data_IF_994509392202
#
_entry.id   IF_994509392202
#
_cell.length_a   1.000
_cell.length_b   1.000
_cell.length_c   1.000
_cell.angle_alpha   90.00
_cell.angle_beta   90.00
_cell.angle_gamma   90.00
#
_symmetry.space_group_name_H-M   'P 1'
#
loop_
_entity.id
_entity.type
_entity.pdbx_description
1 polymer ?
#
# COMPACT_ATOMS: atom_id res chain seq x y z
N UNK A 1 9.04 -4.27 -6.32
CA UNK A 1 8.43 -4.09 -8.10
C UNK A 1 9.06 -5.52 -8.97
N UNK A 2 7.65 -5.59 -10.03
CA UNK A 2 7.56 -6.79 -11.21
C UNK A 2 8.40 -5.75 -12.08
N UNK A 3 9.01 -6.43 -13.07
CA UNK A 3 9.87 -5.97 -14.09
C UNK A 3 9.13 -7.13 -14.93
N UNK A 4 7.92 -6.88 -16.02
CA UNK A 4 7.90 -7.58 -17.25
C UNK A 4 8.68 -7.84 -18.35
N UNK A 5 9.30 -8.65 -18.75
CA UNK A 5 9.88 -8.59 -19.93
C UNK A 5 9.34 -7.77 -21.50
N UNK A 6 10.97 -6.89 -21.14
CA UNK A 6 10.62 -5.69 -22.29
C UNK A 6 9.93 -4.32 -20.96
N UNK A 7 9.58 -4.68 -20.21
CA UNK A 7 9.14 -3.43 -19.56
C UNK A 7 10.09 -2.04 -18.70
N UNK A 8 10.37 -1.19 -19.76
CA UNK A 8 11.29 0.02 -20.00
C UNK A 8 11.16 0.64 -18.44
N UNK A 9 9.77 0.24 -17.21
CA UNK A 9 10.01 0.94 -16.13
C UNK A 9 9.36 -0.45 -15.01
N UNK A 10 9.78 -0.46 -14.23
CA UNK A 10 9.42 -1.78 -12.98
C UNK A 10 7.91 -1.12 -12.53
N UNK A 11 7.13 -2.11 -12.71
CA UNK A 11 5.47 -2.38 -12.24
C UNK A 11 5.85 -1.93 -10.20
N UNK A 12 5.49 -0.68 -9.83
CA UNK A 12 6.18 -0.29 -8.27
C UNK A 12 4.76 -0.85 -7.38
N UNK A 13 4.48 -2.50 -7.14
CA UNK A 13 3.24 -2.70 -6.68
C UNK A 13 2.60 -2.42 -5.62
N UNK A 14 3.91 -1.74 -4.50
CA UNK A 14 2.99 -1.10 -3.47
C UNK A 14 4.09 0.48 -3.64
N UNK A 15 2.78 1.42 -3.66
CA UNK A 15 3.28 2.72 -3.42
C UNK A 15 3.81 3.16 -4.58
N UNK A 16 3.31 2.61 -5.67
CA UNK A 16 3.69 3.12 -7.00
C UNK A 16 3.53 4.31 -7.80
N UNK A 17 2.42 4.76 -7.54
CA UNK A 17 1.73 5.92 -8.05
C UNK A 17 1.69 7.35 -7.60
N UNK A 18 3.13 7.50 -6.83
CA UNK A 18 3.22 8.90 -6.06
C UNK A 18 2.55 9.17 -5.21
N UNK A 19 2.44 10.43 -4.63
CA UNK A 19 2.07 11.13 -3.72
C UNK A 19 0.62 10.74 -3.47
N UNK A 20 -0.18 10.56 -2.28
CA UNK A 20 -1.35 10.51 -2.85
C UNK A 20 -1.84 9.66 -1.53
N UNK A 21 -3.48 9.34 -1.76
CA UNK A 21 -4.18 8.65 -0.49
C UNK A 21 -5.00 7.92 -1.66
N UNK A 22 -4.71 7.16 -3.08
CA UNK A 22 -4.89 6.15 -3.58
C UNK A 22 -4.45 4.46 -3.31
N UNK A 23 -5.14 3.60 -2.88
CA UNK A 23 -4.98 2.57 -3.09
C UNK A 23 -3.25 1.91 -3.52
N UNK A 24 -2.92 2.73 -4.35
CA UNK A 24 -1.93 2.45 -5.13
C UNK A 24 -0.59 3.67 -4.97
N UNK A 25 -1.03 4.07 -4.17
CA UNK A 25 0.06 5.97 -3.38
C UNK A 25 -0.08 5.87 -2.01
N UNK A 26 1.43 6.29 -1.95
CA UNK A 26 1.39 6.77 -0.41
C UNK A 26 1.96 8.37 -0.03
N UNK A 27 2.08 8.29 1.05
CA UNK A 27 1.55 9.99 1.66
C UNK A 27 3.20 9.93 3.02
N UNK A 28 4.19 9.75 2.85
CA UNK A 28 5.34 10.03 3.14
C UNK A 28 5.57 8.59 4.15
N UNK A 29 5.60 7.54 3.27
CA UNK A 29 5.40 6.62 4.60
C UNK A 29 6.67 6.17 5.15
N UNK A 30 6.49 5.98 6.71
CA UNK A 30 7.74 5.47 7.52
C UNK A 30 8.18 4.20 8.01
N UNK A 31 7.82 3.23 7.59
CA UNK A 31 7.80 1.71 7.40
C UNK A 31 7.36 0.83 6.46
N UNK A 32 8.33 -0.21 6.33
CA UNK A 32 7.64 -1.45 5.50
C UNK A 32 8.21 -2.63 6.29
N UNK A 33 7.13 -3.54 5.87
CA UNK A 33 7.32 -5.04 6.46
C UNK A 33 7.00 -6.06 5.44
N UNK A 34 7.14 -6.97 5.41
CA UNK A 34 7.60 -8.06 4.63
C UNK A 34 7.34 -9.38 5.06
N UNK A 35 5.88 -10.17 5.44
CA UNK A 35 5.49 -11.49 6.07
C UNK A 35 6.24 -12.64 4.88
N UNK A 36 6.43 -14.08 5.49
CA UNK A 36 6.97 -15.10 5.10
C UNK A 36 6.19 -15.48 3.29
N UNK A 37 4.78 -15.00 3.14
CA UNK A 37 4.31 -15.21 2.12
C UNK A 37 4.57 -14.19 1.20
N UNK A 38 5.25 -13.07 1.76
CA UNK A 38 5.68 -11.68 0.57
C UNK A 38 4.52 -10.63 0.47
N UNK A 39 3.88 -10.92 1.45
CA UNK A 39 2.62 -9.26 1.69
C UNK A 39 3.57 -8.41 2.44
N UNK A 40 3.46 -7.33 1.75
CA UNK A 40 4.18 -6.05 2.10
C UNK A 40 2.88 -5.65 2.50
N UNK A 41 3.71 -4.55 3.89
CA UNK A 41 3.02 -3.93 4.96
C UNK A 41 3.71 -2.62 4.91
N UNK A 42 3.08 -1.45 4.63
CA UNK A 42 3.53 0.28 4.86
C UNK A 42 2.42 0.75 5.40
N UNK A 43 3.33 1.52 6.69
CA UNK A 43 3.15 2.64 7.60
C UNK A 43 2.29 3.84 6.81
N UNK A 44 1.79 4.09 6.03
CA UNK A 44 1.74 5.54 5.45
C UNK A 44 1.05 6.53 6.04
N UNK A 45 2.34 7.16 6.50
CA UNK A 45 1.40 8.23 7.55
C UNK A 45 0.90 9.13 8.00
N UNK A 46 1.17 9.81 6.64
CA UNK A 46 0.14 11.28 6.29
C UNK A 46 -1.57 11.04 5.87
N UNK A 47 -0.86 9.61 5.62
CA UNK A 47 -2.75 9.30 5.31
C UNK A 47 -3.49 8.58 6.69
N UNK A 48 -2.59 8.13 8.02
CA UNK A 48 -2.81 7.77 8.84
C UNK A 48 -3.82 6.23 8.28
N UNK A 49 -2.93 5.23 7.75
CA UNK A 49 -3.16 4.34 7.67
C UNK A 49 -1.95 3.26 7.60
N UNK A 50 -2.58 1.86 7.74
CA UNK A 50 -1.36 0.77 7.26
C UNK A 50 -2.40 0.04 6.27
N UNK A 51 -1.13 0.37 5.32
CA UNK A 51 -1.63 -0.90 3.81
C UNK A 51 -1.06 -1.80 3.76
N UNK A 52 -1.85 -2.87 3.35
CA UNK A 52 -1.33 -4.05 2.49
C UNK A 52 -1.52 -4.81 1.42
N UNK A 53 -0.16 -5.44 1.03
CA UNK A 53 0.11 -5.75 -0.36
C UNK A 53 0.62 -7.02 -0.48
N UNK A 54 -1.06 -8.17 -0.64
CA UNK A 54 -0.27 -9.44 -1.20
C UNK A 54 0.84 -9.53 -1.71
N UNK A 55 1.44 -10.61 -2.27
CA UNK A 55 2.31 -10.77 -3.28
C UNK A 55 1.67 -10.68 -4.62
N UNK A 56 1.76 -10.05 -5.51
CA UNK A 56 1.35 -9.85 -6.85
C UNK A 56 0.51 -9.03 -7.00
N UNK A 57 0.01 -8.18 -6.30
CA UNK A 57 -1.21 -7.59 -6.08
C UNK A 57 -0.77 -6.03 -6.57
N UNK A 58 -2.15 -5.73 -7.02
CA UNK A 58 -1.28 -4.20 -8.27
C UNK A 58 -1.95 -3.04 -7.60
N UNK A 59 -2.65 -3.28 -6.49
CA UNK A 59 -3.37 -2.32 -5.35
C UNK A 59 -3.33 -3.13 -4.14
N UNK A 60 -3.48 -1.63 -3.33
CA UNK A 60 -3.30 -1.86 -2.10
C UNK A 60 -4.95 -2.17 -1.10
N UNK A 61 -4.67 -2.61 -0.11
CA UNK A 61 -5.86 -2.42 0.57
C UNK A 61 -5.55 -1.91 2.25
N UNK A 62 -6.44 -0.88 2.75
CA UNK A 62 -5.97 -0.30 4.26
C UNK A 62 -6.77 -1.77 5.05
N UNK A 63 -5.54 -1.31 5.91
CA UNK A 63 -6.11 -2.79 6.77
C UNK A 63 -5.95 -2.33 8.42
N UNK A 64 -5.35 -1.12 8.47
CA UNK A 64 -5.80 0.19 9.64
C UNK A 64 -5.89 1.52 9.46
N UNK A 65 -6.96 2.17 9.71
CA UNK A 65 -7.24 3.51 9.80
C UNK A 65 -7.50 4.04 8.57
N UNK A 66 -7.31 5.40 8.07
CA UNK A 66 -7.86 5.96 6.77
C UNK A 66 -9.14 6.69 6.95
N UNK A 67 -8.80 7.71 6.68
CA UNK A 67 -10.84 8.60 6.90
C UNK A 67 -10.56 8.76 5.79
N UNK A 68 -11.69 8.23 5.53
CA UNK A 68 -12.72 7.95 4.65
C UNK A 68 -14.07 7.30 5.35
N UNK A 69 -15.12 8.50 5.43
CA UNK A 69 -15.94 7.74 6.12
C UNK A 69 -16.57 6.93 5.96
N UNK A 70 -16.64 5.29 6.18
CA UNK A 70 -17.11 4.02 5.87
C UNK A 70 -16.76 2.83 6.94
N UNK A 71 -17.38 2.67 7.77
CA UNK A 71 -17.24 1.85 8.78
C UNK A 71 -17.20 0.40 8.67
N UNK A 72 -15.91 0.39 8.20
CA UNK A 72 -15.41 -1.06 7.40
C UNK A 72 -14.20 -1.70 8.70
N UNK A 73 -14.03 -2.76 9.10
CA UNK A 73 -13.54 -3.28 10.38
C UNK A 73 -12.36 -3.31 10.48
N UNK A 74 -11.40 -1.95 10.14
CA UNK A 74 -10.45 -1.89 9.92
C UNK A 74 -9.89 -0.13 10.15
N UNK A 75 -11.14 0.56 10.44
CA UNK A 75 -10.73 1.65 11.27
C UNK A 75 -11.11 1.80 12.98
N UNK A 76 -9.72 2.39 12.98
CA UNK A 76 -9.68 2.30 14.76
C UNK A 76 -10.19 4.27 14.94
N UNK A 77 -11.10 3.82 15.82
CA UNK A 77 -11.95 4.64 16.46
C UNK A 77 -10.88 5.67 17.65
#
# INVERSE_FOLDING_TARGET
>A
MKWNEGAKQGIAMAGGQGYGNGLTQLSCPQGVAVNQLGTVYVADRWNNRIMRWPKGATQGSVIVGGNDSGGQSNQLN
#
